data_IF_504610633212
#
_entry.id   IF_504610633212
#
_cell.length_a   1.000
_cell.length_b   1.000
_cell.length_c   1.000
_cell.angle_alpha   90.00
_cell.angle_beta   90.00
_cell.angle_gamma   90.00
#
_symmetry.space_group_name_H-M   'P 1'
#
loop_
_entity.id
_entity.type
_entity.pdbx_description
1 polymer ?
#
# COMPACT_ATOMS: atom_id res chain seq x y z
N UNK A 1 19.95 83.84 23.33
CA UNK A 1 21.03 84.51 22.76
C UNK A 1 21.74 82.78 22.52
N UNK A 2 22.25 83.67 20.96
CA UNK A 2 23.20 83.04 19.93
C UNK A 2 22.92 81.52 19.62
N UNK A 3 22.88 81.82 18.10
CA UNK A 3 22.65 81.11 16.91
C UNK A 3 24.35 80.55 17.02
N UNK A 4 24.22 79.26 16.50
CA UNK A 4 25.20 78.70 15.32
C UNK A 4 24.64 77.93 14.13
N UNK A 5 24.92 78.26 13.27
CA UNK A 5 24.74 78.16 11.75
C UNK A 5 26.33 76.90 11.26
N UNK A 6 26.10 76.01 11.27
CA UNK A 6 26.64 75.38 10.51
C UNK A 6 26.69 74.59 9.69
N UNK A 7 27.26 75.12 7.74
CA UNK A 7 27.15 74.99 6.79
C UNK A 7 27.85 73.57 6.66
N UNK A 8 26.84 72.51 5.72
CA UNK A 8 27.40 71.22 5.41
C UNK A 8 27.65 71.41 4.04
N UNK A 9 28.77 71.28 3.52
CA UNK A 9 28.96 71.11 1.89
C UNK A 9 28.59 69.74 1.18
N UNK A 10 27.88 69.74 0.48
CA UNK A 10 27.24 68.46 -0.14
C UNK A 10 28.28 68.69 -1.53
N UNK A 11 29.02 67.81 -1.11
CA UNK A 11 29.69 66.86 -2.61
C UNK A 11 29.42 66.11 -3.55
N UNK A 12 28.47 66.62 -4.51
CA UNK A 12 27.55 65.82 -5.39
C UNK A 12 28.65 64.87 -6.81
N UNK A 13 29.15 63.34 -5.77
CA UNK A 13 30.12 62.54 -6.39
C UNK A 13 28.50 61.65 -7.87
N UNK A 14 29.15 62.34 -8.94
CA UNK A 14 28.46 61.97 -9.93
C UNK A 14 29.48 60.68 -10.45
N UNK A 15 27.90 59.63 -10.12
CA UNK A 15 28.63 57.98 -10.79
C UNK A 15 27.86 58.09 -12.10
N UNK A 16 29.17 57.68 -12.63
CA UNK A 16 28.79 57.16 -14.04
C UNK A 16 28.12 55.65 -13.93
N UNK A 17 27.15 55.53 -13.94
CA UNK A 17 26.67 54.33 -13.58
C UNK A 17 26.70 53.72 -15.48
N UNK A 18 27.89 52.54 -15.81
CA UNK A 18 27.81 51.78 -17.00
C UNK A 18 26.57 50.83 -17.18
N UNK A 19 25.39 51.13 -18.09
CA UNK A 19 24.95 50.29 -18.20
C UNK A 19 25.39 49.09 -18.85
N UNK A 20 25.37 47.84 -18.48
CA UNK A 20 25.43 46.94 -18.96
C UNK A 20 23.96 46.47 -19.50
N UNK A 21 24.23 45.78 -20.68
CA UNK A 21 23.21 45.19 -21.48
C UNK A 21 22.99 44.14 -20.41
N UNK A 22 21.19 44.54 -20.38
CA UNK A 22 20.45 42.70 -19.66
C UNK A 22 21.09 42.30 -21.23
N UNK A 23 21.14 40.84 -20.79
CA UNK A 23 21.32 39.28 -21.46
C UNK A 23 19.45 39.31 -21.06
N UNK A 24 19.03 39.00 -22.51
CA UNK A 24 17.55 38.12 -22.11
C UNK A 24 17.83 36.99 -21.27
N UNK A 25 17.40 36.49 -20.50
CA UNK A 25 17.60 34.89 -20.25
C UNK A 25 17.32 33.90 -21.52
N UNK A 26 18.24 33.13 -21.80
CA UNK A 26 18.48 32.32 -22.58
C UNK A 26 17.62 30.98 -21.38
N UNK A 27 16.31 30.79 -22.85
CA UNK A 27 15.48 29.73 -22.27
C UNK A 27 16.65 28.74 -21.33
N UNK A 28 16.31 28.17 -20.19
CA UNK A 28 17.22 27.34 -19.37
C UNK A 28 16.86 25.80 -20.11
N UNK A 29 18.00 24.91 -20.32
CA UNK A 29 17.63 24.06 -21.20
C UNK A 29 17.51 22.81 -20.17
N UNK A 30 16.07 22.17 -20.03
CA UNK A 30 15.45 21.51 -19.25
C UNK A 30 16.39 20.10 -18.77
N UNK A 31 16.87 20.15 -17.63
CA UNK A 31 17.88 18.95 -17.34
C UNK A 31 17.20 18.01 -16.90
N UNK A 32 17.97 16.87 -17.62
CA UNK A 32 17.31 15.25 -16.92
C UNK A 32 15.95 15.28 -16.42
N UNK A 33 16.92 15.85 -15.10
CA UNK A 33 16.11 15.42 -13.74
C UNK A 33 14.64 16.24 -13.37
N UNK A 34 14.89 17.27 -14.30
CA UNK A 34 13.67 17.89 -14.30
C UNK A 34 12.14 17.84 -15.29
N UNK A 35 13.06 17.31 -16.43
CA UNK A 35 11.96 16.43 -16.81
C UNK A 35 11.43 15.13 -16.46
N UNK A 36 12.23 14.49 -15.88
CA UNK A 36 11.99 13.56 -14.90
C UNK A 36 10.51 13.59 -14.12
N UNK A 37 10.95 14.75 -13.44
CA UNK A 37 9.55 15.83 -12.46
C UNK A 37 8.80 15.78 -12.97
N UNK A 38 8.82 16.60 -13.99
CA UNK A 38 7.49 16.89 -15.34
C UNK A 38 6.76 15.42 -15.16
N UNK A 39 7.54 14.70 -15.85
CA UNK A 39 6.85 13.09 -15.69
C UNK A 39 6.09 12.37 -14.80
N UNK A 40 6.66 12.44 -13.72
CA UNK A 40 6.34 12.19 -12.24
C UNK A 40 5.10 12.78 -11.96
N UNK A 41 5.05 14.10 -12.44
CA UNK A 41 3.74 14.86 -12.10
C UNK A 41 2.98 15.00 -13.29
N UNK A 42 3.07 14.32 -14.49
CA UNK A 42 2.22 13.97 -15.26
C UNK A 42 0.97 12.84 -15.12
N UNK A 43 2.24 11.53 -14.71
CA UNK A 43 1.41 10.05 -14.24
C UNK A 43 0.79 10.68 -12.91
N UNK A 44 0.92 11.52 -11.86
CA UNK A 44 -0.03 11.30 -11.03
C UNK A 44 -1.24 12.57 -11.50
N UNK A 45 -0.96 13.48 -11.92
CA UNK A 45 -2.06 13.54 -12.51
C UNK A 45 -2.74 13.35 -13.49
N UNK A 46 -2.47 12.61 -14.08
CA UNK A 46 -3.28 11.43 -15.36
C UNK A 46 -4.37 10.52 -13.72
N UNK A 47 -3.70 10.26 -12.97
CA UNK A 47 -4.13 9.09 -11.82
C UNK A 47 -5.57 10.00 -11.16
N UNK A 48 -5.11 11.19 -10.81
CA UNK A 48 -6.11 11.88 -9.96
C UNK A 48 -7.57 12.16 -10.99
N UNK A 49 -7.06 12.59 -11.99
CA UNK A 49 -8.50 12.68 -13.61
C UNK A 49 -8.79 11.15 -13.91
N UNK A 50 -8.41 10.10 -13.84
CA UNK A 50 -8.73 8.70 -13.77
C UNK A 50 -9.91 8.42 -12.63
N UNK A 51 -11.20 9.12 -12.99
CA UNK A 51 -12.26 8.71 -11.99
C UNK A 51 -11.54 9.54 -10.14
N UNK A 52 -12.76 9.80 -9.95
CA UNK A 52 -12.48 11.06 -8.91
C UNK A 52 -12.05 10.71 -7.35
N UNK A 53 -10.57 11.00 -7.29
CA UNK A 53 -9.76 11.23 -6.18
C UNK A 53 -9.43 12.16 -5.80
N UNK A 54 -9.54 11.83 -4.34
CA UNK A 54 -9.53 13.86 -3.63
C UNK A 54 -7.94 14.07 -3.94
N UNK A 55 -7.02 13.45 -3.25
CA UNK A 55 -5.24 14.10 -3.58
C UNK A 55 -4.22 12.65 -3.28
N UNK A 56 -3.80 12.61 -4.00
CA UNK A 56 -2.58 11.24 -4.28
C UNK A 56 -1.11 12.02 -3.33
N UNK A 57 0.02 12.01 -2.80
CA UNK A 57 0.98 12.65 -1.98
C UNK A 57 1.98 11.47 -2.23
N UNK A 58 3.28 12.02 -3.10
CA UNK A 58 4.31 10.95 -3.42
C UNK A 58 5.57 11.44 -2.70
N UNK A 59 6.59 10.32 -2.28
CA UNK A 59 7.76 10.53 -2.37
C UNK A 59 8.73 9.38 -3.51
N UNK A 60 9.75 10.39 -3.98
CA UNK A 60 10.59 9.12 -5.25
C UNK A 60 11.99 9.84 -4.29
N UNK A 61 13.16 8.58 -3.93
CA UNK A 61 13.92 8.95 -3.57
C UNK A 61 15.11 7.64 -3.63
N UNK A 62 16.29 8.07 -4.08
CA UNK A 62 17.34 7.32 -5.02
C UNK A 62 18.66 7.33 -3.79
N UNK A 63 18.92 6.34 -3.34
CA UNK A 63 19.90 6.37 -1.94
C UNK A 63 19.58 7.86 -0.58
N UNK A 64 20.43 8.96 -1.11
CA UNK A 64 20.09 9.41 0.34
C UNK A 64 19.19 11.01 -0.13
N UNK A 65 19.25 10.81 -1.69
CA UNK A 65 18.23 12.08 -2.25
C UNK A 65 17.01 12.11 -2.66
N UNK A 66 16.13 12.73 -2.38
CA UNK A 66 14.59 12.66 -2.61
C UNK A 66 14.64 13.53 -3.67
N UNK A 67 13.96 12.67 -5.03
CA UNK A 67 13.84 13.36 -6.46
C UNK A 67 12.89 14.66 -6.37
N UNK A 68 11.47 13.40 -5.88
CA UNK A 68 10.44 14.64 -5.31
C UNK A 68 10.06 14.25 -4.13
N UNK A 69 9.02 15.29 -3.89
CA UNK A 69 8.05 14.86 -2.80
C UNK A 69 6.79 15.95 -2.66
N UNK A 70 5.35 15.50 -3.07
CA UNK A 70 4.96 16.28 -3.19
C UNK A 70 3.19 15.71 -3.05
N UNK A 71 2.56 16.52 -2.32
CA UNK A 71 1.14 16.81 -2.67
C UNK A 71 -0.13 16.67 -3.72
N UNK A 72 -1.02 16.49 -4.44
CA UNK A 72 -1.56 16.39 -5.56
C UNK A 72 -3.11 16.83 -4.67
N UNK A 73 -4.19 17.53 -5.42
CA UNK A 73 -5.68 17.41 -5.03
C UNK A 73 -5.60 18.13 -3.67
N UNK A 74 -6.79 17.75 -2.92
CA UNK A 74 -7.16 18.05 -1.17
C UNK A 74 -7.01 16.82 -0.66
N UNK A 75 -6.38 17.69 0.80
CA UNK A 75 -6.43 16.61 1.94
C UNK A 75 -7.61 16.47 2.35
N UNK A 76 -8.17 17.98 2.41
CA UNK A 76 -9.74 17.86 2.65
C UNK A 76 -10.54 18.51 2.17
N UNK A 77 -11.31 18.04 1.09
CA UNK A 77 -12.09 18.52 -0.38
C UNK A 77 -13.34 19.47 0.37
N UNK A 78 -14.12 19.40 1.61
CA UNK A 78 -15.13 20.04 2.31
C UNK A 78 -14.57 21.85 2.33
N UNK A 79 -13.28 21.42 3.10
CA UNK A 79 -12.54 23.01 3.52
C UNK A 79 -11.61 23.51 2.44
N UNK A 80 -11.15 22.82 1.25
CA UNK A 80 -10.09 22.90 0.12
C UNK A 80 -8.78 23.16 0.64
N UNK A 81 -8.52 21.98 1.27
CA UNK A 81 -7.27 22.12 2.01
C UNK A 81 -6.53 21.12 1.41
N UNK A 82 -5.50 21.63 0.87
CA UNK A 82 -4.54 21.16 -0.46
C UNK A 82 -3.59 19.85 -0.04
N UNK A 83 -3.87 19.14 -0.05
CA UNK A 83 -2.58 17.89 -0.01
C UNK A 83 -1.20 18.53 -0.28
N UNK A 84 0.16 17.69 0.58
CA UNK A 84 1.18 17.85 0.36
C UNK A 84 2.15 17.19 0.90
N UNK A 85 3.55 16.91 1.00
CA UNK A 85 4.37 16.12 1.35
C UNK A 85 4.23 15.59 2.66
N UNK A 86 3.70 16.56 3.78
CA UNK A 86 3.35 16.27 5.00
C UNK A 86 2.28 16.24 5.41
N UNK A 87 0.93 15.57 3.90
CA UNK A 87 -0.24 15.16 4.92
C UNK A 87 0.03 13.78 5.05
N UNK A 88 -0.67 13.57 6.45
CA UNK A 88 -0.73 12.66 6.90
C UNK A 88 -1.82 11.47 6.46
N UNK A 89 -1.71 9.97 6.26
CA UNK A 89 -2.64 9.14 5.87
C UNK A 89 -2.46 7.94 6.46
N UNK A 90 -3.91 7.61 6.26
CA UNK A 90 -4.09 6.19 6.95
C UNK A 90 -3.53 4.97 6.31
N UNK A 91 -2.28 4.77 6.47
CA UNK A 91 -1.47 3.37 5.94
C UNK A 91 -2.17 2.41 5.65
N UNK A 92 -3.43 1.83 6.57
CA UNK A 92 -3.68 0.25 6.28
C UNK A 92 -2.33 -0.35 5.77
N UNK A 93 -2.26 -1.53 5.38
CA UNK A 93 -1.37 -2.45 5.56
C UNK A 93 -0.34 -2.57 5.31
N UNK A 94 0.25 -1.27 5.04
CA UNK A 94 1.66 -1.15 4.81
C UNK A 94 1.99 -0.86 6.36
N UNK A 95 1.59 -0.80 7.46
CA UNK A 95 1.79 -1.23 9.22
C UNK A 95 2.15 -2.17 9.25
N UNK A 96 1.90 -3.41 8.27
CA UNK A 96 2.53 -4.95 8.88
C UNK A 96 4.16 -4.94 8.96
N UNK A 97 4.77 -3.93 8.31
CA UNK A 97 5.94 -3.79 7.83
C UNK A 97 7.03 -3.53 9.32
N UNK A 98 5.85 -2.63 9.61
CA UNK A 98 6.66 -2.03 11.16
C UNK A 98 6.16 -3.27 12.47
N UNK A 99 4.98 -3.89 12.10
CA UNK A 99 4.70 -4.90 12.87
C UNK A 99 6.08 -5.82 12.92
N UNK A 100 5.96 -6.56 11.89
CA UNK A 100 7.09 -7.54 11.41
C UNK A 100 8.80 -6.93 12.10
N UNK A 101 9.02 -5.59 11.74
CA UNK A 101 10.14 -4.98 12.41
C UNK A 101 10.33 -5.49 13.82
N UNK A 102 9.13 -4.85 15.01
CA UNK A 102 8.64 -4.76 16.00
C UNK A 102 8.77 -6.01 16.70
N UNK A 103 8.55 -7.45 15.92
CA UNK A 103 8.55 -8.97 16.40
C UNK A 103 10.00 -9.19 16.03
N UNK A 104 10.32 -9.00 14.68
CA UNK A 104 12.19 -9.32 14.51
C UNK A 104 12.98 -9.04 15.43
N UNK A 105 12.93 -7.69 15.72
CA UNK A 105 13.71 -7.04 17.11
C UNK A 105 13.75 -8.15 18.36
N UNK A 106 12.44 -8.44 18.63
CA UNK A 106 12.23 -9.21 19.77
C UNK A 106 12.51 -11.06 19.70
N UNK A 107 12.64 -11.26 18.12
CA UNK A 107 13.82 -12.67 17.82
C UNK A 107 14.98 -12.47 17.41
N UNK A 108 15.76 -11.38 17.58
CA UNK A 108 17.08 -10.83 17.76
C UNK A 108 17.52 -11.02 19.29
N UNK A 109 16.88 -10.45 20.18
CA UNK A 109 17.05 -10.74 21.29
C UNK A 109 16.55 -12.17 22.15
N UNK A 110 16.09 -12.84 21.21
CA UNK A 110 15.67 -14.35 21.87
C UNK A 110 14.35 -14.23 22.83
N UNK A 111 13.58 -13.49 22.69
CA UNK A 111 12.60 -13.07 23.69
C UNK A 111 11.64 -13.89 22.97
N UNK A 112 11.33 -13.85 21.47
CA UNK A 112 10.45 -14.66 21.08
C UNK A 112 11.82 -15.77 19.81
N UNK A 113 10.95 -16.95 19.56
CA UNK A 113 11.40 -17.85 18.40
C UNK A 113 10.45 -17.90 17.25
N UNK A 114 10.65 -17.55 15.83
CA UNK A 114 9.98 -17.68 15.00
C UNK A 114 8.90 -18.87 14.57
N UNK A 115 9.59 -19.90 15.33
CA UNK A 115 8.81 -21.53 15.95
C UNK A 115 8.09 -21.40 16.78
N UNK A 116 8.42 -20.59 18.11
CA UNK A 116 7.37 -20.57 19.14
C UNK A 116 5.73 -20.79 18.73
N UNK A 117 5.17 -22.03 19.68
CA UNK A 117 3.33 -21.95 19.49
C UNK A 117 2.96 -20.88 19.66
N UNK A 118 2.16 -19.66 19.11
CA UNK A 118 0.95 -19.04 19.34
C UNK A 118 1.07 -18.89 20.52
N UNK A 119 0.28 -20.26 21.58
CA UNK A 119 0.06 -20.33 22.41
C UNK A 119 0.56 -20.31 24.03
N UNK A 120 1.73 -20.23 23.62
CA UNK A 120 3.23 -19.89 24.58
C UNK A 120 2.65 -18.42 25.18
N UNK A 121 2.47 -17.45 23.68
CA UNK A 121 1.99 -16.03 24.45
C UNK A 121 0.55 -15.83 24.65
N UNK A 122 -0.43 -16.38 24.06
CA UNK A 122 -1.68 -16.55 23.37
C UNK A 122 -2.30 -18.02 24.24
N UNK A 123 -2.12 -18.56 25.49
CA UNK A 123 -2.65 -19.47 25.75
C UNK A 123 -3.68 -19.83 26.06
N UNK A 124 -4.83 -18.51 26.22
CA UNK A 124 -6.33 -18.40 26.00
C UNK A 124 -6.84 -18.76 24.49
N UNK A 125 -5.86 -18.12 23.72
CA UNK A 125 -6.15 -18.43 21.78
C UNK A 125 -6.63 -19.88 21.39
N UNK A 126 -7.94 -20.40 21.32
CA UNK A 126 -8.21 -21.39 20.51
C UNK A 126 -7.15 -21.82 19.67
N UNK A 127 -6.26 -23.30 19.41
CA UNK A 127 -5.67 -23.24 17.54
C UNK A 127 -6.61 -24.50 17.66
N UNK A 128 -7.31 -25.13 18.31
CA UNK A 128 -8.08 -26.01 17.93
C UNK A 128 -7.97 -27.15 17.59
N UNK A 129 -6.60 -27.13 18.15
CA UNK A 129 -5.71 -28.43 18.08
C UNK A 129 -4.21 -28.49 16.95
N UNK A 130 -4.54 -27.46 16.36
CA UNK A 130 -3.38 -26.88 14.95
C UNK A 130 -1.97 -26.64 16.26
N UNK A 131 -0.97 -26.78 15.59
CA UNK A 131 0.32 -25.92 15.68
C UNK A 131 0.33 -25.36 14.44
N UNK A 132 0.12 -23.94 15.52
CA UNK A 132 0.06 -22.45 15.13
C UNK A 132 1.56 -22.14 15.47
N UNK A 133 2.72 -21.44 14.43
CA UNK A 133 3.72 -21.02 15.09
C UNK A 133 3.97 -19.49 14.51
N UNK A 134 4.90 -18.53 15.13
CA UNK A 134 5.00 -17.03 14.91
C UNK A 134 5.15 -16.55 13.63
N UNK A 135 6.09 -17.43 13.03
CA UNK A 135 6.36 -16.91 11.46
C UNK A 135 5.22 -17.78 10.75
N UNK A 136 4.83 -18.32 10.62
CA UNK A 136 2.96 -18.61 10.27
C UNK A 136 1.90 -17.36 10.29
N UNK A 137 1.87 -16.46 11.30
CA UNK A 137 1.24 -15.18 11.29
C UNK A 137 2.29 -14.42 10.51
N UNK A 138 3.50 -14.23 10.38
CA UNK A 138 4.04 -13.27 9.65
C UNK A 138 4.10 -13.59 8.23
N UNK A 139 4.26 -14.88 7.84
CA UNK A 139 3.77 -14.94 6.26
C UNK A 139 2.61 -15.36 6.01
N UNK A 140 1.19 -15.50 6.58
CA UNK A 140 -0.09 -15.39 6.17
C UNK A 140 -0.21 -17.24 5.51
N UNK A 141 0.41 -17.73 6.17
CA UNK A 141 0.28 -19.57 6.43
C UNK A 141 -0.30 -20.24 7.57
N UNK A 142 -0.95 -19.53 8.40
CA UNK A 142 -1.76 -19.68 9.69
C UNK A 142 -2.81 -20.46 9.07
N UNK A 143 -3.48 -20.43 8.69
CA UNK A 143 -4.64 -21.02 8.09
C UNK A 143 -6.32 -20.54 8.94
N UNK A 144 -5.49 -19.42 9.59
CA UNK A 144 -6.71 -18.70 10.71
C UNK A 144 -7.74 -18.07 10.12
N UNK A 145 -8.93 -18.00 10.53
CA UNK A 145 -9.72 -17.24 9.58
C UNK A 145 -9.66 -15.84 9.64
N UNK A 146 -9.68 -15.13 8.83
CA UNK A 146 -9.36 -13.47 8.49
C UNK A 146 -10.45 -13.22 8.99
N UNK A 147 -11.05 -11.99 10.06
CA UNK A 147 -11.72 -11.50 10.85
C UNK A 147 -12.26 -10.17 9.73
N UNK A 148 -11.94 -10.14 8.62
CA UNK A 148 -12.30 -8.84 7.12
C UNK A 148 -12.85 -9.65 6.48
N UNK A 149 -12.79 -11.07 6.68
CA UNK A 149 -13.66 -11.85 5.53
C UNK A 149 -14.74 -12.23 6.76
N UNK A 150 -14.92 -11.62 7.88
CA UNK A 150 -16.52 -11.92 8.17
C UNK A 150 -17.68 -11.89 7.84
N UNK A 151 -17.48 -10.89 6.74
CA UNK A 151 -19.18 -10.30 6.31
C UNK A 151 -19.53 -8.86 7.36
N UNK A 152 -20.88 -9.22 7.88
CA UNK A 152 -21.73 -8.18 8.28
C UNK A 152 -21.34 -8.49 10.11
N UNK A 153 -20.98 -9.88 10.06
CA UNK A 153 -20.49 -10.04 11.58
C UNK A 153 -19.12 -9.32 11.86
N UNK A 154 -18.07 -8.82 10.86
CA UNK A 154 -17.47 -7.99 11.43
C UNK A 154 -17.82 -6.35 11.08
N UNK A 155 -18.15 -6.24 9.94
CA UNK A 155 -18.32 -5.12 9.18
C UNK A 155 -19.38 -4.17 9.96
N UNK A 156 -20.60 -4.97 10.37
CA UNK A 156 -21.31 -4.45 11.66
C UNK A 156 -21.11 -3.98 12.82
N UNK A 157 -19.89 -3.88 13.08
CA UNK A 157 -19.64 -3.63 14.50
C UNK A 157 -17.93 -2.62 14.14
N UNK A 158 -17.80 -2.39 13.22
CA UNK A 158 -16.50 -1.66 12.42
C UNK A 158 -15.81 -0.36 12.95
N UNK A 159 -17.28 0.04 13.21
CA UNK A 159 -17.47 1.23 13.89
C UNK A 159 -17.11 1.25 15.62
N UNK A 160 -17.34 0.44 15.86
CA UNK A 160 -17.00 0.33 17.42
C UNK A 160 -15.45 -0.18 17.80
N UNK A 161 -15.83 0.97 19.18
CA UNK A 161 -13.64 0.16 19.47
C UNK A 161 -14.04 -1.39 20.56
N UNK A 162 -13.18 -2.07 19.67
CA UNK A 162 -13.37 -3.10 20.25
C UNK A 162 -12.56 -3.68 20.85
N UNK A 163 -12.71 -4.29 21.91
CA UNK A 163 -11.51 -5.21 22.85
C UNK A 163 -10.64 -6.35 21.91
N UNK A 164 -9.92 -6.52 22.58
CA UNK A 164 -8.68 -7.60 22.20
C UNK A 164 -9.29 -9.09 21.86
N UNK A 165 -10.61 -9.43 23.22
CA UNK A 165 -11.16 -10.19 23.45
C UNK A 165 -12.74 -10.22 22.41
N UNK A 166 -13.05 -9.28 22.24
CA UNK A 166 -14.40 -9.08 21.31
C UNK A 166 -14.06 -9.63 19.99
N UNK A 167 -12.66 -9.05 19.27
CA UNK A 167 -12.55 -9.41 18.35
C UNK A 167 -12.10 -10.97 17.93
N UNK A 168 -11.20 -11.63 19.03
CA UNK A 168 -10.42 -13.26 19.47
C UNK A 168 -12.11 -13.88 19.42
N UNK A 169 -12.62 -13.70 20.15
CA UNK A 169 -14.37 -14.40 19.90
C UNK A 169 -14.81 -14.30 18.74
N UNK A 170 -14.78 -13.24 18.24
CA UNK A 170 -15.43 -13.74 16.36
C UNK A 170 -14.22 -14.36 15.39
N UNK A 171 -13.08 -14.47 15.18
CA UNK A 171 -12.15 -15.97 15.09
C UNK A 171 -12.22 -17.22 15.61
N UNK A 172 -11.74 -16.99 16.89
CA UNK A 172 -11.47 -18.56 17.77
C UNK A 172 -11.83 -19.52 17.01
N UNK A 173 -13.29 -19.67 16.85
CA UNK A 173 -14.28 -20.74 16.85
C UNK A 173 -14.45 -20.76 15.70
N UNK A 174 -13.99 -20.08 14.13
CA UNK A 174 -14.11 -20.31 13.10
C UNK A 174 -13.00 -21.59 12.75
N UNK A 175 -13.46 -22.14 11.73
CA UNK A 175 -12.79 -23.54 11.18
C UNK A 175 -11.90 -22.66 10.30
N UNK A 176 -10.35 -23.55 10.62
CA UNK A 176 -9.48 -22.71 9.66
C UNK A 176 -9.58 -23.09 8.26
N UNK A 177 -9.03 -22.14 7.31
CA UNK A 177 -9.04 -22.52 5.91
C UNK A 177 -8.89 -23.37 5.78
N UNK A 178 -7.16 -23.93 6.19
CA UNK A 178 -5.86 -25.28 5.86
C UNK A 178 -5.20 -25.51 6.78
N UNK A 179 -4.56 -26.09 6.74
CA UNK A 179 -3.54 -26.31 7.80
C UNK A 179 -2.54 -25.88 7.83
N UNK A 180 -1.55 -24.95 9.28
CA UNK A 180 -0.53 -24.15 9.02
C UNK A 180 0.46 -24.79 8.68
N UNK A 181 0.94 -23.82 7.67
CA UNK A 181 1.88 -24.24 6.62
C UNK A 181 1.84 -25.19 5.35
N UNK A 182 0.46 -25.23 4.90
CA UNK A 182 -0.48 -26.43 3.73
C UNK A 182 -0.31 -24.87 2.91
N UNK A 183 -0.89 -23.74 2.54
CA UNK A 183 -1.56 -23.14 1.73
C UNK A 183 -1.16 -21.77 2.66
N UNK A 184 -1.41 -20.55 1.17
CA UNK A 184 -1.45 -19.26 1.96
C UNK A 184 -2.90 -18.60 1.90
N UNK A 185 -3.13 -17.44 2.42
CA UNK A 185 -4.08 -16.67 2.64
C UNK A 185 -3.69 -15.76 3.92
N UNK A 186 -3.78 -14.01 2.71
CA UNK A 186 -3.93 -12.82 3.04
C UNK A 186 -4.94 -12.84 4.52
N UNK A 187 -3.94 -12.86 5.81
CA UNK A 187 -5.12 -12.27 7.14
C UNK A 187 -4.60 -11.76 8.06
N UNK A 188 -5.66 -10.84 8.21
CA UNK A 188 -5.44 -9.73 9.29
C UNK A 188 -5.31 -10.13 10.83
N UNK A 189 -6.14 -11.11 10.53
CA UNK A 189 -6.28 -11.87 11.99
C UNK A 189 -4.81 -12.00 12.56
N UNK A 190 -3.76 -12.82 11.75
CA UNK A 190 -2.30 -12.74 11.86
C UNK A 190 -1.78 -12.19 12.53
N UNK A 191 -1.99 -11.34 11.81
CA UNK A 191 -1.38 -9.83 12.38
C UNK A 191 -1.40 -9.19 13.64
N UNK A 192 -2.93 -9.02 13.66
CA UNK A 192 -3.65 -8.40 14.89
C UNK A 192 -3.52 -9.46 16.08
N UNK A 193 -2.88 -10.31 15.61
CA UNK A 193 -2.75 -11.73 17.08
C UNK A 193 -0.70 -11.39 16.84
N UNK A 194 -0.14 -10.94 16.32
CA UNK A 194 0.92 -10.35 16.30
C UNK A 194 1.48 -9.54 17.32
N UNK A 195 0.29 -8.33 16.83
CA UNK A 195 0.93 -7.40 18.11
C UNK A 195 0.06 -7.90 19.28
N UNK A 196 -0.86 -8.86 19.57
CA UNK A 196 -1.24 -9.19 20.86
C UNK A 196 0.08 -9.71 21.83
N UNK A 197 1.30 -10.74 20.97
CA UNK A 197 2.11 -11.32 21.38
C UNK A 197 2.95 -9.99 21.77
N UNK A 198 3.05 -9.34 20.88
CA UNK A 198 4.33 -7.94 21.31
C UNK A 198 3.97 -7.58 22.43
N UNK A 199 2.73 -7.27 22.77
CA UNK A 199 1.83 -6.68 24.13
C UNK A 199 2.68 -7.40 24.97
N UNK A 200 1.88 -8.56 24.80
CA UNK A 200 2.22 -9.95 26.33
C UNK A 200 4.28 -10.18 26.00
N UNK A 201 4.75 -9.95 25.66
CA UNK A 201 6.05 -9.96 25.80
C UNK A 201 7.00 -8.81 26.30
N UNK A 202 6.22 -7.52 26.08
CA UNK A 202 7.21 -6.28 26.52
C UNK A 202 5.98 -5.74 27.02
N UNK A 203 5.18 -6.57 27.60
CA UNK A 203 4.07 -5.64 28.94
C UNK A 203 3.71 -3.93 28.12
N UNK A 204 4.31 -3.39 27.06
CA UNK A 204 3.97 -1.77 26.90
C UNK A 204 2.74 -2.43 25.68
N UNK A 205 2.13 -1.02 25.58
CA UNK A 205 0.53 -1.27 24.50
C UNK A 205 1.65 -1.23 23.63
N UNK A 206 0.96 -1.29 22.03
CA UNK A 206 1.47 -1.79 20.58
C UNK A 206 1.87 -0.81 20.25
N UNK A 207 1.09 0.51 20.30
CA UNK A 207 1.17 1.84 19.89
C UNK A 207 2.36 2.58 20.61
N UNK A 208 2.87 2.25 21.86
CA UNK A 208 3.69 2.91 22.39
C UNK A 208 5.24 2.44 22.67
N UNK A 209 4.81 0.86 22.80
CA UNK A 209 6.14 0.43 22.21
C UNK A 209 6.79 0.75 20.67
N UNK A 210 6.17 1.12 19.81
CA UNK A 210 6.22 1.86 18.03
C UNK A 210 6.81 2.90 18.50
N UNK A 211 6.11 3.66 19.16
CA UNK A 211 6.23 4.68 19.68
C UNK A 211 8.11 5.40 19.98
N UNK A 212 8.61 4.33 21.03
CA UNK A 212 9.32 4.70 21.82
C UNK A 212 10.33 4.27 21.39
N UNK A 213 10.16 2.49 20.73
CA UNK A 213 11.34 1.81 20.02
C UNK A 213 11.76 2.27 18.94
N UNK A 214 10.75 2.61 18.11
CA UNK A 214 10.83 3.16 16.21
C UNK A 214 10.98 4.65 16.26
N UNK A 215 10.03 5.21 16.09
CA UNK A 215 9.39 6.52 15.64
C UNK A 215 10.01 7.59 16.28
N UNK A 216 10.27 7.37 17.54
CA UNK A 216 11.02 8.51 18.02
C UNK A 216 12.64 8.13 17.75
N UNK A 217 13.42 7.21 17.87
CA UNK A 217 14.64 6.64 17.37
C UNK A 217 14.97 7.48 16.26
N UNK A 218 14.05 7.04 15.40
CA UNK A 218 14.31 8.01 13.91
C UNK A 218 13.70 8.84 13.15
N UNK A 219 12.85 9.74 14.38
CA UNK A 219 12.82 10.80 14.24
C UNK A 219 11.36 11.11 13.02
N UNK A 220 10.36 9.88 12.84
CA UNK A 220 9.03 9.80 12.76
C UNK A 220 8.02 10.60 13.16
N UNK A 221 8.13 11.95 13.33
CA UNK A 221 7.24 12.63 14.04
C UNK A 221 6.11 12.58 13.51
N UNK A 222 5.77 12.42 12.11
CA UNK A 222 4.43 12.42 11.85
C UNK A 222 3.50 11.00 11.59
N UNK A 223 4.35 10.04 12.34
CA UNK A 223 3.97 8.58 12.06
C UNK A 223 3.65 8.35 13.57
N UNK A 224 2.41 7.65 13.34
CA UNK A 224 1.64 6.99 15.01
C UNK A 224 0.47 6.01 14.82
N UNK A 225 0.35 5.55 15.57
CA UNK A 225 -1.18 4.89 15.87
C UNK A 225 -2.17 5.71 15.42
N UNK A 226 -2.86 5.59 14.52
CA UNK A 226 -3.90 6.87 14.17
C UNK A 226 -5.48 6.61 14.56
N UNK A 227 -5.33 6.74 16.51
CA UNK A 227 -6.84 6.56 16.94
C UNK A 227 -7.07 8.18 15.95
N UNK A 228 -8.82 7.30 16.32
CA UNK A 228 -9.65 8.60 15.97
C UNK A 228 -9.73 10.21 17.14
N UNK A 229 -9.70 9.47 18.00
CA UNK A 229 -9.85 10.84 19.46
C UNK A 229 -8.19 11.67 19.36
N UNK A 230 -7.24 11.69 19.26
CA UNK A 230 -6.27 12.16 19.19
C UNK A 230 -6.25 13.58 18.33
N UNK A 231 -5.65 14.20 17.96
CA UNK A 231 -5.49 15.82 17.16
C UNK A 231 -4.09 15.27 16.57
N UNK A 232 -4.37 14.57 15.50
CA UNK A 232 -3.03 14.83 14.70
C UNK A 232 -2.82 15.51 12.83
N UNK A 233 -1.69 16.53 13.51
CA UNK A 233 -1.60 17.62 12.51
C UNK A 233 -1.73 17.08 10.85
N UNK A 234 -2.36 18.03 10.45
CA UNK A 234 -2.15 17.50 8.84
C UNK A 234 -2.58 16.22 8.30
N UNK A 235 -3.72 15.34 9.05
CA UNK A 235 -4.60 14.32 8.55
C UNK A 235 -5.36 14.61 7.73
N UNK A 236 -5.37 13.65 6.54
CA UNK A 236 -5.91 13.60 5.86
C UNK A 236 -7.95 13.37 6.15
N UNK A 237 -8.94 14.22 5.16
CA UNK A 237 -10.22 12.89 5.48
C UNK A 237 -9.99 11.72 4.29
N UNK A 238 -10.72 10.94 4.61
CA UNK A 238 -10.80 9.62 3.56
C UNK A 238 -12.44 9.77 2.76
N UNK A 239 -12.39 9.30 1.72
CA UNK A 239 -13.03 9.79 0.89
C UNK A 239 -13.11 8.45 0.05
N UNK A 240 -14.47 8.09 -0.58
CA UNK A 240 -14.61 6.77 -0.81
C UNK A 240 -15.46 7.34 -2.81
N UNK A 241 -15.31 5.90 -3.42
CA UNK A 241 -16.01 6.39 -4.84
C UNK A 241 -17.49 5.77 -4.70
N UNK A 242 -18.75 6.38 -5.02
CA UNK A 242 -20.14 5.44 -4.46
C UNK A 242 -20.81 6.48 -6.31
N UNK A 243 -21.35 5.38 -7.13
CA UNK A 243 -21.67 5.43 -8.09
C UNK A 243 -21.04 6.79 -9.25
N UNK A 244 -19.77 6.64 -9.15
CA UNK A 244 -18.72 7.90 -9.82
C UNK A 244 -18.34 9.39 -9.25
N UNK A 245 -19.18 9.56 -7.65
CA UNK A 245 -18.95 10.89 -7.32
C UNK A 245 -18.12 10.03 -6.08
N UNK A 246 -17.41 11.11 -5.76
CA UNK A 246 -16.94 10.83 -4.02
C UNK A 246 -17.80 11.56 -3.46
N UNK A 247 -17.48 10.57 -2.04
CA UNK A 247 -18.62 10.69 -0.90
C UNK A 247 -17.48 10.29 0.32
N UNK A 248 -17.76 11.04 1.10
CA UNK A 248 -17.19 10.37 2.85
C UNK A 248 -16.95 9.00 2.91
N UNK A 249 -15.50 8.77 3.22
CA UNK A 249 -15.52 7.17 3.90
C UNK A 249 -15.95 6.89 5.08
N UNK A 250 -16.39 5.67 5.09
CA UNK A 250 -17.58 5.46 6.18
C UNK A 250 -16.29 4.98 7.41
N UNK A 251 -16.72 5.50 8.53
CA UNK A 251 -16.17 5.44 9.90
C UNK A 251 -16.01 4.40 10.40
N UNK A 252 -14.39 3.74 10.72
CA UNK A 252 -14.05 2.90 10.91
C UNK A 252 -13.35 2.95 12.57
N UNK A 253 -13.51 2.29 13.20
CA UNK A 253 -12.54 2.49 14.56
C UNK A 253 -11.36 1.77 14.10
N UNK A 254 -10.23 2.57 15.18
CA UNK A 254 -8.81 1.86 14.38
C UNK A 254 -8.73 1.00 15.65
N UNK A 255 -9.26 0.63 16.32
CA UNK A 255 -9.19 -0.86 17.62
C UNK A 255 -9.51 -1.81 16.49
N UNK A 256 -9.76 -2.03 15.64
CA UNK A 256 -9.94 -3.39 14.50
C UNK A 256 -8.89 -3.72 13.91
N UNK A 257 -8.30 -2.54 13.01
CA UNK A 257 -7.53 -3.11 12.18
C UNK A 257 -5.84 -2.70 13.19
N UNK A 258 -5.57 -2.68 14.38
CA UNK A 258 -4.66 -2.93 15.10
C UNK A 258 -3.45 -2.89 14.71
N UNK A 259 -2.21 -3.88 14.79
CA UNK A 259 -1.37 -3.78 14.06
C UNK A 259 -1.27 -4.54 12.64
N UNK A 260 -2.35 -4.45 12.73
CA UNK A 260 -2.82 -4.91 11.13
C UNK A 260 -2.77 -3.78 10.04
N UNK A 261 -2.84 -2.93 10.41
CA UNK A 261 -3.54 -1.71 9.61
C UNK A 261 -3.71 -0.30 10.29
N UNK A 262 -2.85 0.12 11.86
CA UNK A 262 -3.65 0.81 12.51
C UNK A 262 -2.54 2.39 12.60
N UNK A 263 -1.82 1.93 11.49
CA UNK A 263 -0.65 3.39 11.43
C UNK A 263 -1.19 4.46 10.54
N UNK A 264 -0.98 5.56 10.84
CA UNK A 264 -0.56 7.05 9.83
C UNK A 264 0.55 7.33 9.84
N UNK A 265 1.22 8.17 8.86
CA UNK A 265 2.05 8.47 8.38
C UNK A 265 2.30 9.50 6.92
N UNK A 266 3.52 10.63 6.54
CA UNK A 266 3.44 10.69 5.68
C UNK A 266 4.40 10.23 4.63
N UNK A 267 4.30 10.47 3.19
CA UNK A 267 5.61 10.14 2.13
C UNK A 267 7.01 10.12 2.84
N UNK A 268 7.24 11.24 3.19
CA UNK A 268 8.48 11.51 3.69
C UNK A 268 8.94 10.51 4.83
N UNK A 269 7.92 10.46 6.01
CA UNK A 269 8.57 9.59 7.39
C UNK A 269 8.43 8.18 6.56
N UNK A 270 8.23 7.57 5.29
CA UNK A 270 8.02 6.65 4.76
C UNK A 270 9.41 6.25 4.08
N UNK A 271 9.99 7.16 3.89
CA UNK A 271 11.35 7.30 2.64
C UNK A 271 12.42 7.31 3.70
N UNK A 272 11.88 7.86 5.30
CA UNK A 272 13.15 7.59 6.12
C UNK A 272 12.76 5.93 6.78
N UNK A 273 11.45 5.46 7.19
CA UNK A 273 11.71 4.06 7.20
C UNK A 273 12.29 3.33 6.47
N UNK A 274 12.02 3.26 5.15
CA UNK A 274 12.57 2.78 4.14
C UNK A 274 14.25 2.34 4.03
N UNK A 275 14.81 3.79 4.39
CA UNK A 275 16.41 3.93 4.64
C UNK A 275 16.53 3.28 5.67
N UNK A 276 16.09 3.34 6.91
CA UNK A 276 16.30 2.79 8.21
C UNK A 276 16.36 1.29 8.16
N UNK A 277 15.46 0.93 7.05
CA UNK A 277 15.34 -0.72 7.15
C UNK A 277 16.29 -1.40 6.55
N UNK A 278 16.57 -0.43 4.97
CA UNK A 278 17.56 -1.06 4.14
C UNK A 278 19.10 -1.12 5.19
N UNK A 279 19.37 0.24 5.93
CA UNK A 279 20.73 0.57 6.52
C UNK A 279 21.00 -0.62 7.69
N UNK A 280 20.10 -1.48 8.31
CA UNK A 280 20.27 -2.21 8.96
C UNK A 280 20.17 -1.48 10.86
N UNK A 281 19.28 -0.32 10.56
CA UNK A 281 19.36 0.66 11.66
C UNK A 281 18.13 0.04 12.57
N UNK A 282 17.29 -0.84 12.03
CA UNK A 282 16.27 -1.23 12.71
C UNK A 282 16.19 -2.92 13.34
N UNK A 283 16.68 -3.61 12.53
CA UNK A 283 17.08 -4.60 12.70
C UNK A 283 18.17 -5.34 12.15
N UNK A 284 19.15 -6.66 11.86
CA UNK A 284 20.82 -6.29 11.50
C UNK A 284 20.35 -6.94 10.06
N UNK A 285 21.10 -7.66 9.47
CA UNK A 285 21.26 -7.88 7.86
C UNK A 285 20.90 -9.05 7.81
N UNK A 286 21.10 -10.05 8.77
CA UNK A 286 20.91 -11.48 8.61
C UNK A 286 18.89 -11.43 9.23
N UNK A 287 18.72 -10.88 9.63
CA UNK A 287 17.14 -10.46 10.26
C UNK A 287 16.50 -9.92 8.90
N UNK A 288 17.25 -9.12 8.60
CA UNK A 288 16.69 -8.38 7.35
C UNK A 288 16.24 -8.83 6.06
N UNK A 289 16.89 -9.81 5.63
CA UNK A 289 17.47 -11.30 4.82
C UNK A 289 16.03 -12.08 4.99
N UNK A 290 16.12 -12.70 6.13
CA UNK A 290 14.90 -13.61 6.13
C UNK A 290 13.76 -12.89 6.26
N UNK A 291 13.58 -11.59 6.69
CA UNK A 291 12.35 -10.99 6.23
C UNK A 291 11.77 -10.48 4.58
N UNK A 292 12.91 -10.59 3.76
CA UNK A 292 12.36 -10.61 2.38
C UNK A 292 12.82 -11.76 1.80
N UNK A 293 13.21 -13.09 2.67
CA UNK A 293 13.02 -14.35 1.71
C UNK A 293 11.57 -14.70 1.81
N UNK A 294 11.03 -15.53 1.13
CA UNK A 294 10.10 -16.32 1.10
C UNK A 294 10.00 -17.49 1.51
N UNK A 295 9.38 -18.10 2.15
CA UNK A 295 9.21 -19.50 2.32
C UNK A 295 8.69 -20.12 1.65
N UNK A 296 8.85 -21.63 1.73
CA UNK A 296 7.69 -22.69 0.75
C UNK A 296 6.67 -22.92 1.33
N UNK A 297 5.91 -23.36 1.16
CA UNK A 297 4.71 -24.39 1.94
C UNK A 297 5.40 -25.96 1.82
N UNK A 298 4.28 -26.28 2.36
CA UNK A 298 4.66 -28.07 2.51
C UNK A 298 4.84 -28.81 1.45
N UNK A 299 4.34 -28.60 0.51
CA UNK A 299 4.14 -28.74 -0.74
C UNK A 299 5.56 -28.54 -1.52
N UNK A 300 6.23 -27.67 -1.56
CA UNK A 300 7.32 -27.16 -2.31
C UNK A 300 7.18 -25.70 -2.39
N UNK A 301 5.71 -25.32 -2.76
CA UNK A 301 5.28 -24.48 -3.25
C UNK A 301 5.59 -23.07 -3.12
N UNK A 302 6.55 -22.18 -3.71
CA UNK A 302 6.84 -20.58 -3.31
C UNK A 302 6.36 -20.15 -2.93
N UNK A 303 6.54 -18.86 -1.89
CA UNK A 303 5.58 -18.00 -1.27
C UNK A 303 6.41 -16.59 -2.29
N UNK A 304 5.03 -15.54 -2.23
CA UNK A 304 5.80 -14.29 -2.82
C UNK A 304 5.62 -13.59 -1.78
N UNK A 305 5.76 -13.96 -0.45
CA UNK A 305 5.27 -12.82 0.81
C UNK A 305 6.65 -13.07 1.72
N UNK A 306 7.28 -12.35 2.40
CA UNK A 306 7.77 -12.35 3.58
C UNK A 306 7.46 -12.30 4.87
N UNK A 307 8.05 -11.50 5.60
CA UNK A 307 7.76 -11.02 6.76
C UNK A 307 7.22 -9.88 6.95
N UNK A 308 5.47 -9.40 6.28
CA UNK A 308 5.35 -8.00 6.16
C UNK A 308 5.43 -7.08 4.90
N UNK A 309 5.70 -8.17 3.71
CA UNK A 309 6.70 -7.39 2.92
C UNK A 309 6.56 -8.05 1.66
N UNK A 310 5.97 -7.72 0.34
CA UNK A 310 5.53 -8.63 -1.10
C UNK A 310 7.55 -8.53 -1.37
N UNK A 311 7.49 -9.68 -2.33
CA UNK A 311 8.64 -9.74 -3.03
C UNK A 311 8.23 -10.36 -4.48
N UNK A 312 8.56 -9.54 -5.64
CA UNK A 312 8.48 -9.45 -6.26
C UNK A 312 9.70 -8.90 -7.63
N UNK A 313 9.00 -8.39 -8.70
CA UNK A 313 9.67 -7.56 -9.77
C UNK A 313 9.69 -7.12 -10.94
N UNK A 314 9.78 -5.45 -11.70
CA UNK A 314 9.36 -5.35 -12.43
C UNK A 314 10.12 -5.31 -13.77
N UNK A 315 10.25 -5.56 -14.72
CA UNK A 315 11.20 -6.12 -15.46
C UNK A 315 12.87 -6.54 -15.40
N UNK A 316 12.46 -7.34 -14.14
CA UNK A 316 14.13 -8.20 -13.94
C UNK A 316 14.85 -7.36 -12.53
N UNK A 317 13.86 -5.97 -12.42
CA UNK A 317 14.70 -5.41 -11.07
C UNK A 317 13.42 -5.82 -10.36
N UNK A 318 14.71 -5.93 -9.19
CA UNK A 318 13.81 -6.70 -7.81
C UNK A 318 13.45 -5.50 -6.91
N UNK A 319 12.00 -5.95 -6.28
CA UNK A 319 11.26 -5.41 -5.74
C UNK A 319 10.23 -5.65 -4.44
N UNK A 320 10.61 -5.08 -3.13
CA UNK A 320 10.03 -5.12 -2.09
C UNK A 320 9.08 -4.13 -1.72
N UNK A 321 7.89 -4.87 -1.66
CA UNK A 321 6.54 -3.43 -1.56
C UNK A 321 5.59 -4.17 -0.38
N UNK A 322 5.06 -3.23 0.13
CA UNK A 322 3.54 -3.51 0.91
C UNK A 322 2.37 -2.13 0.00
N UNK A 323 1.61 -2.88 -0.21
CA UNK A 323 -0.07 -1.83 -0.23
C UNK A 323 -0.97 -1.74 0.83
N UNK A 324 -1.88 -0.75 0.83
CA UNK A 324 -2.45 -0.89 1.98
C UNK A 324 -3.88 -0.45 1.34
N UNK A 325 -4.83 -1.16 2.02
CA UNK A 325 -6.19 -0.26 1.84
C UNK A 325 -6.86 -0.31 3.19
N UNK A 326 -7.77 0.69 3.71
CA UNK A 326 -8.80 0.91 4.75
C UNK A 326 -9.34 2.17 4.80
N UNK A 327 -10.93 1.95 5.01
CA UNK A 327 -11.68 3.13 4.90
C UNK A 327 -11.21 4.46 4.64
N UNK A 328 -11.08 5.02 3.05
CA UNK A 328 -11.18 6.33 2.86
C UNK A 328 -9.29 6.28 2.19
N UNK A 329 -8.95 5.36 2.40
CA UNK A 329 -7.38 5.45 2.10
C UNK A 329 -6.94 4.27 1.12
N UNK A 330 -6.17 4.12 0.07
CA UNK A 330 -5.37 3.41 -0.43
C UNK A 330 -3.91 3.60 -0.92
N UNK A 331 -3.13 2.99 -0.50
CA UNK A 331 -1.62 3.63 0.11
C UNK A 331 -0.57 1.95 -0.56
N UNK A 332 1.21 2.59 -1.29
CA UNK A 332 2.40 1.72 -1.20
C UNK A 332 2.54 2.52 -1.16
N UNK A 333 4.09 1.34 -0.78
CA UNK A 333 5.46 1.53 -0.30
C UNK A 333 6.14 0.77 -1.24
N UNK A 334 7.59 0.87 -2.26
CA UNK A 334 8.09 0.23 -2.53
C UNK A 334 9.50 0.58 -2.37
N UNK A 335 10.02 -0.30 -2.85
CA UNK A 335 12.01 -0.56 -2.82
C UNK A 335 12.39 -1.38 -3.66
N UNK A 336 13.05 -1.02 -4.42
CA UNK A 336 13.89 -1.37 -5.49
C UNK A 336 15.79 -1.46 -5.61
N UNK A 337 15.61 -2.63 -4.87
CA UNK A 337 17.24 -2.48 -3.75
C UNK A 337 18.46 -2.92 -4.55
N UNK A 338 18.10 -2.92 -6.42
CA UNK A 338 19.43 -2.69 -7.25
C UNK A 338 19.93 -1.63 -7.57
N UNK A 339 18.87 -0.55 -7.61
CA UNK A 339 18.72 0.67 -8.02
C UNK A 339 18.68 1.27 -6.70
N UNK A 340 18.65 1.17 -5.70
CA UNK A 340 18.35 1.94 -4.61
C UNK A 340 16.96 2.95 -4.80
N UNK A 341 16.22 2.76 -5.01
CA UNK A 341 15.09 3.35 -5.06
C UNK A 341 13.82 3.30 -4.23
N UNK A 342 13.17 4.35 -3.68
CA UNK A 342 11.93 4.14 -3.01
C UNK A 342 11.07 4.98 -3.72
N UNK A 343 9.73 4.31 -3.31
CA UNK A 343 8.36 5.05 -4.07
C UNK A 343 7.75 4.74 -2.89
N UNK A 344 7.13 5.95 -2.77
CA UNK A 344 5.96 6.05 -1.82
C UNK A 344 4.71 6.52 -2.51
N UNK A 345 3.32 6.62 -2.20
CA UNK A 345 2.20 6.83 -3.20
C UNK A 345 1.10 6.35 -1.95
N UNK A 346 0.40 8.00 -1.41
CA UNK A 346 -0.47 7.82 -0.46
C UNK A 346 -1.75 8.34 -1.35
N UNK A 347 -2.74 8.01 -1.10
CA UNK A 347 -3.97 8.18 -1.33
C UNK A 347 -5.33 8.21 -0.20
N UNK A 348 -6.16 9.42 -0.39
CA UNK A 348 -6.83 9.18 0.74
C UNK A 348 -8.55 9.02 -0.02
N UNK A 349 -8.68 8.70 -0.95
CA UNK A 349 -9.84 7.77 -1.59
C UNK A 349 -10.05 6.23 -1.47
N UNK A 350 -10.92 5.23 -1.61
CA UNK A 350 -10.91 4.24 -1.82
C UNK A 350 -11.03 3.90 -2.91
N UNK A 351 -10.55 3.14 -3.92
CA UNK A 351 -10.36 2.60 -5.05
C UNK A 351 -9.49 3.02 -5.69
N UNK A 352 -9.03 4.53 -5.58
CA UNK A 352 -7.42 4.85 -5.53
C UNK A 352 -6.42 3.93 -6.21
N UNK A 353 -5.67 3.81 -7.25
CA UNK A 353 -4.61 2.53 -7.66
C UNK A 353 -3.44 3.67 -7.34
N UNK A 354 -2.58 3.22 -6.01
CA UNK A 354 -1.73 3.90 -5.81
C UNK A 354 -0.40 2.52 -6.26
N UNK A 355 -1.17 1.37 -6.65
CA UNK A 355 0.07 0.56 -6.79
C UNK A 355 0.32 1.05 -8.62
N UNK A 356 -0.35 1.06 -9.37
CA UNK A 356 -0.38 1.51 -10.42
C UNK A 356 0.46 2.91 -10.95
N UNK A 357 0.19 3.80 -10.18
CA UNK A 357 1.26 5.24 -10.11
C UNK A 357 2.34 4.78 -9.48
N UNK A 358 2.83 4.02 -9.03
CA UNK A 358 4.04 3.71 -8.14
C UNK A 358 4.80 2.73 -9.17
N UNK A 359 3.95 1.94 -10.10
CA UNK A 359 4.47 1.36 -11.12
C UNK A 359 5.18 2.17 -12.46
N UNK A 360 4.17 3.03 -12.94
CA UNK A 360 4.38 3.86 -13.85
C UNK A 360 5.34 5.26 -13.59
N UNK A 361 5.56 5.40 -12.37
CA UNK A 361 7.26 5.89 -11.85
C UNK A 361 8.09 5.22 -11.61
N UNK A 362 8.17 4.12 -11.09
CA UNK A 362 9.00 3.27 -11.47
C UNK A 362 9.82 3.09 -12.91
N UNK A 363 8.69 2.63 -13.50
CA UNK A 363 9.19 2.70 -15.18
C UNK A 363 9.74 3.98 -15.26
N UNK A 364 9.73 5.14 -15.06
CA UNK A 364 9.68 6.60 -15.35
C UNK A 364 11.57 6.65 -14.64
N UNK A 365 11.67 6.47 -13.54
CA UNK A 365 12.82 6.80 -12.63
C UNK A 365 14.09 5.72 -12.71
N UNK A 366 13.53 4.02 -13.33
CA UNK A 366 14.57 2.96 -13.99
C UNK A 366 14.44 3.11 -15.20
N UNK A 367 13.95 4.25 -16.29
CA UNK A 367 14.06 4.22 -17.47
C UNK A 367 13.61 3.09 -18.31
N UNK A 368 12.64 2.31 -18.12
CA UNK A 368 12.01 1.23 -18.74
C UNK A 368 10.68 1.40 -19.66
N UNK A 369 10.82 0.59 -20.53
CA UNK A 369 9.60 0.87 -22.17
C UNK A 369 8.69 0.98 -20.96
N UNK A 370 7.85 1.43 -21.74
CA UNK A 370 6.19 1.12 -21.60
C UNK A 370 6.09 -0.13 -22.00
N UNK A 371 4.80 -1.07 -21.01
CA UNK A 371 4.40 -2.55 -21.23
C UNK A 371 3.73 -2.50 -22.67
N UNK A 372 4.53 -3.25 -23.79
CA UNK A 372 3.28 -3.46 -24.87
C UNK A 372 2.72 -4.79 -24.40
N UNK A 373 1.52 -4.21 -23.97
CA UNK A 373 0.23 -5.40 -23.95
C UNK A 373 -0.24 -5.54 -25.08
N UNK A 374 -0.33 -6.68 -25.50
CA UNK A 374 -0.70 -7.09 -26.98
C UNK A 374 -2.27 -6.91 -26.61
N UNK A 375 -3.14 -6.48 -27.31
CA UNK A 375 -4.88 -6.74 -27.65
C UNK A 375 -4.99 -7.49 -28.85
N UNK A 376 -4.66 -9.12 -28.57
CA UNK A 376 -5.11 -10.36 -29.63
C UNK A 376 -6.58 -10.23 -30.12
N UNK A 377 -7.13 -10.46 -31.20
CA UNK A 377 -8.28 -10.80 -31.66
C UNK A 377 -8.85 -11.71 -31.12
N UNK A 378 -10.00 -11.85 -30.31
CA UNK A 378 -10.53 -12.94 -29.75
C UNK A 378 -11.40 -13.29 -30.88
N UNK A 379 -11.29 -14.55 -30.86
CA UNK A 379 -11.90 -15.71 -31.33
C UNK A 379 -13.32 -15.90 -30.91
N UNK A 380 -14.67 -15.38 -31.52
CA UNK A 380 -15.85 -15.75 -31.40
C UNK A 380 -16.91 -16.34 -30.53
N UNK A 381 -15.73 -17.61 -30.73
CA UNK A 381 -15.93 -19.15 -29.05
C UNK A 381 -15.64 -18.92 -28.30
N UNK A 382 -14.55 -18.19 -27.96
CA UNK A 382 -13.78 -17.79 -26.64
C UNK A 382 -14.37 -16.34 -25.95
N UNK A 383 -15.11 -15.43 -26.66
CA UNK A 383 -15.91 -14.77 -26.13
C UNK A 383 -16.92 -15.14 -25.53
N UNK A 384 -17.72 -16.33 -26.52
CA UNK A 384 -19.46 -16.64 -26.12
C UNK A 384 -19.37 -18.34 -25.20
N UNK A 385 -17.97 -18.36 -25.32
CA UNK A 385 -17.51 -19.30 -23.90
C UNK A 385 -17.36 -18.94 -22.16
N UNK A 386 -16.89 -17.42 -22.56
CA UNK A 386 -16.21 -16.71 -20.98
C UNK A 386 -17.69 -15.64 -20.76
N UNK A 387 -18.58 -15.22 -21.61
CA UNK A 387 -19.12 -14.49 -21.04
C UNK A 387 -20.19 -15.11 -20.12
N UNK A 388 -20.55 -14.56 -18.93
CA UNK A 388 -21.09 -14.84 -17.40
C UNK A 388 -21.38 -14.70 -16.32
N UNK A 389 -21.74 -14.82 -15.43
CA UNK A 389 -21.63 -14.26 -13.89
C UNK A 389 -21.03 -15.26 -12.94
N UNK A 390 -19.89 -14.99 -12.88
CA UNK A 390 -18.91 -15.38 -11.49
C UNK A 390 -18.75 -15.31 -10.39
N UNK A 391 -18.95 -16.12 -9.68
CA UNK A 391 -19.04 -15.80 -7.54
C UNK A 391 -17.80 -15.92 -7.17
N UNK A 392 -17.00 -14.96 -6.51
CA UNK A 392 -15.71 -15.20 -5.66
C UNK A 392 -16.17 -14.54 -3.91
N UNK A 393 -16.91 -15.60 -3.40
CA UNK A 393 -17.28 -15.47 -1.94
C UNK A 393 -18.87 -14.24 -2.25
N UNK A 394 -19.05 -13.21 -1.94
CA UNK A 394 -19.82 -12.45 -1.62
C UNK A 394 -19.72 -11.75 -3.12
N UNK A 395 -18.97 -11.18 -3.52
CA UNK A 395 -18.13 -10.60 -4.94
C UNK A 395 -18.74 -11.25 -6.20
N UNK A 396 -19.30 -10.63 -6.95
CA UNK A 396 -19.97 -10.91 -8.33
C UNK A 396 -18.92 -10.63 -9.57
N UNK A 397 -18.30 -11.10 -9.91
CA UNK A 397 -17.80 -10.50 -11.70
C UNK A 397 -18.86 -11.10 -12.33
N UNK A 398 -19.12 -10.23 -13.07
CA UNK A 398 -19.99 -10.38 -14.50
C UNK A 398 -18.93 -9.81 -15.64
N UNK A 399 -19.17 -10.62 -16.27
CA UNK A 399 -18.17 -10.82 -17.92
C UNK A 399 -18.72 -10.79 -19.16
N UNK A 400 -18.73 -9.94 -20.06
CA UNK A 400 -20.35 -9.24 -21.05
C UNK A 400 -19.49 -9.19 -22.21
N UNK A 401 -19.67 -8.90 -23.21
CA UNK A 401 -18.89 -8.45 -24.50
C UNK A 401 -19.87 -7.07 -24.72
N UNK A 402 -18.73 -6.66 -25.42
CA UNK A 402 -18.72 -5.35 -25.39
C UNK A 402 -17.76 -4.92 -26.95
N UNK A 403 -18.06 -4.63 -28.40
CA UNK A 403 -17.57 -4.62 -29.53
C UNK A 403 -16.91 -5.57 -30.02
N UNK A 404 -16.89 -6.65 -29.39
CA UNK A 404 -15.89 -8.02 -29.87
C UNK A 404 -14.83 -8.30 -28.90
N UNK A 405 -14.83 -7.21 -27.71
CA UNK A 405 -14.42 -7.47 -26.65
C UNK A 405 -14.59 -8.31 -25.23
N UNK A 406 -14.12 -8.67 -24.77
CA UNK A 406 -14.87 -9.55 -22.98
C UNK A 406 -14.33 -7.43 -22.25
N UNK A 407 -15.42 -7.76 -21.44
CA UNK A 407 -15.35 -6.37 -20.10
C UNK A 407 -15.97 -7.26 -18.76
N UNK A 408 -15.23 -7.01 -17.55
CA UNK A 408 -15.54 -7.73 -16.39
C UNK A 408 -15.81 -6.41 -15.48
N UNK A 409 -16.82 -6.91 -14.99
CA UNK A 409 -17.11 -5.93 -14.08
C UNK A 409 -17.76 -6.34 -12.57
N UNK A 410 -16.88 -6.18 -11.38
CA UNK A 410 -16.91 -6.26 -10.15
C UNK A 410 -18.11 -6.18 -9.56
N UNK A 411 -18.91 -6.55 -8.67
CA UNK A 411 -19.98 -5.93 -7.55
C UNK A 411 -19.15 -4.25 -7.66
N UNK A 412 -20.19 -3.24 -7.83
CA UNK A 412 -19.78 -1.99 -7.15
C UNK A 412 -18.48 -1.03 -7.84
N UNK A 413 -18.07 -2.47 -8.47
CA UNK A 413 -16.74 -1.47 -9.50
C UNK A 413 -17.23 -0.75 -10.85
N UNK A 414 -16.72 -0.25 -11.72
CA UNK A 414 -15.97 -0.16 -12.87
C UNK A 414 -16.39 -1.14 -13.65
N UNK A 415 -16.59 -0.97 -14.50
CA UNK A 415 -16.59 -2.16 -15.59
C UNK A 415 -15.16 -1.85 -16.81
N UNK A 416 -14.39 -2.92 -16.77
CA UNK A 416 -12.94 -3.05 -16.98
C UNK A 416 -12.46 -4.26 -18.45
N UNK A 417 -11.99 -3.52 -19.14
CA UNK A 417 -11.87 -4.02 -20.65
C UNK A 417 -10.74 -5.38 -20.66
N UNK A 418 -10.66 -6.34 -21.13
CA UNK A 418 -9.72 -7.73 -21.02
C UNK A 418 -9.55 -7.91 -22.33
N UNK A 419 -7.74 -7.61 -22.34
CA UNK A 419 -6.95 -7.43 -23.05
C UNK A 419 -6.71 -9.11 -23.60
N UNK A 420 -6.98 -9.49 -24.75
CA UNK A 420 -6.44 -10.77 -25.14
C UNK A 420 -5.41 -11.03 -25.73
N UNK A 421 -4.58 -12.16 -24.54
CA UNK A 421 -3.09 -12.60 -24.32
C UNK A 421 -3.27 -14.09 -25.37
N UNK A 422 -4.17 -14.68 -25.82
CA UNK A 422 -4.20 -16.29 -26.03
C UNK A 422 -4.54 -17.00 -24.52
N UNK A 423 -4.58 -18.42 -25.52
CA UNK A 423 -4.81 -19.43 -24.08
C UNK A 423 -5.54 -19.19 -23.36
N UNK A 424 -6.39 -18.19 -23.08
CA UNK A 424 -7.83 -18.26 -22.35
C UNK A 424 -7.52 -17.40 -21.11
N UNK A 425 -6.27 -16.48 -21.57
CA UNK A 425 -5.50 -15.05 -20.50
C UNK A 425 -6.16 -13.99 -21.16
N UNK A 426 -5.80 -13.08 -20.64
CA UNK A 426 -6.36 -11.73 -20.69
C UNK A 426 -5.91 -11.03 -19.57
N UNK A 427 -5.75 -9.74 -19.61
CA UNK A 427 -5.14 -8.32 -18.87
C UNK A 427 -6.09 -7.46 -18.86
N UNK A 428 -6.01 -6.87 -17.51
CA UNK A 428 -7.22 -6.08 -17.54
C UNK A 428 -6.55 -4.45 -18.13
N UNK A 429 -7.46 -3.86 -18.64
CA UNK A 429 -7.31 -2.84 -19.51
C UNK A 429 -6.51 -1.32 -18.99
N UNK A 430 -7.18 -1.12 -17.65
CA UNK A 430 -6.71 -0.39 -16.78
C UNK A 430 -5.31 -0.32 -15.63
N UNK A 431 -5.28 -1.68 -15.36
CA UNK A 431 -3.67 -2.34 -14.82
C UNK A 431 -3.16 -3.92 -15.39
N UNK A 432 -2.32 -3.64 -16.21
CA UNK A 432 -1.28 -4.88 -16.84
C UNK A 432 -1.12 -5.72 -15.74
N UNK A 433 -0.91 -5.78 -14.46
CA UNK A 433 -0.91 -6.90 -13.14
C UNK A 433 -1.89 -7.46 -13.12
N UNK A 434 -2.97 -7.12 -13.39
CA UNK A 434 -4.49 -7.49 -13.16
C UNK A 434 -4.94 -8.81 -14.08
N UNK A 435 -4.61 -9.79 -13.96
CA UNK A 435 -4.61 -10.68 -15.22
C UNK A 435 -5.65 -11.77 -14.95
N UNK A 436 -6.27 -11.88 -15.94
CA UNK A 436 -7.42 -13.28 -15.87
C UNK A 436 -7.49 -14.67 -16.70
N UNK A 437 -7.74 -15.53 -15.88
CA UNK A 437 -7.29 -16.86 -16.68
C UNK A 437 -8.77 -17.35 -16.69
N UNK A 438 -9.11 -18.11 -17.91
CA UNK A 438 -10.42 -18.95 -17.75
C UNK A 438 -10.08 -20.37 -17.66
N UNK A 439 -10.66 -21.07 -17.35
CA UNK A 439 -10.60 -22.26 -17.33
C UNK A 439 -10.99 -22.83 -18.35
N UNK A 440 -10.15 -23.77 -18.93
CA UNK A 440 -10.03 -24.29 -20.46
C UNK A 440 -10.70 -25.51 -20.68
N UNK A 441 -11.37 -25.81 -19.72
CA UNK A 441 -12.10 -27.57 -19.93
C UNK A 441 -14.00 -27.12 -20.05
N UNK A 442 -14.36 -27.91 -20.85
CA UNK A 442 -16.31 -27.65 -20.86
C UNK A 442 -16.07 -26.59 -22.29
N UNK A 443 -17.67 -26.43 -23.06
CA UNK A 443 -18.24 -25.79 -23.71
C UNK A 443 -18.60 -24.43 -22.86
N UNK A 444 -18.54 -23.73 -22.19
CA UNK A 444 -18.47 -22.61 -20.98
C UNK A 444 -17.52 -22.80 -20.11
N UNK A 445 -16.83 -21.63 -19.93
CA UNK A 445 -15.52 -21.48 -18.56
C UNK A 445 -16.27 -21.85 -17.29
N UNK A 446 -16.36 -23.25 -16.88
CA UNK A 446 -16.68 -23.34 -15.54
C UNK A 446 -16.67 -22.04 -14.19
N UNK A 447 -15.06 -21.57 -14.29
CA UNK A 447 -14.44 -20.73 -13.27
C UNK A 447 -13.82 -20.25 -14.36
N UNK A 448 -12.96 -18.74 -13.49
CA UNK A 448 -12.03 -17.90 -13.69
C UNK A 448 -11.35 -17.31 -13.01
N UNK A 449 -10.29 -17.34 -13.20
CA UNK A 449 -8.99 -17.14 -12.03
C UNK A 449 -8.64 -15.91 -12.41
N UNK A 450 -8.54 -14.75 -11.23
CA UNK A 450 -8.11 -13.19 -11.06
C UNK A 450 -6.19 -13.12 -10.33
N UNK A 451 -5.44 -12.77 -10.56
CA UNK A 451 -4.48 -12.58 -10.30
C UNK A 451 -3.92 -10.95 -10.12
N UNK A 452 -4.11 -10.60 -8.94
CA UNK A 452 -3.89 -9.15 -8.88
C UNK A 452 -2.93 -8.91 -7.15
N UNK A 453 -1.90 -8.28 -7.34
CA UNK A 453 -1.40 -7.66 -6.25
C UNK A 453 -0.65 -8.94 -5.61
N UNK A 454 -0.45 -9.96 -5.98
CA UNK A 454 0.91 -11.15 -5.69
C UNK A 454 -0.61 -12.26 -5.41
N UNK A 455 -1.91 -12.10 -5.11
CA UNK A 455 -2.98 -12.73 -4.93
C UNK A 455 -3.64 -13.56 -6.20
N UNK A 456 -3.97 -14.60 -5.41
CA UNK A 456 -4.55 -15.48 -6.70
C UNK A 456 -6.27 -16.06 -6.31
N UNK A 457 -6.81 -15.50 -7.33
CA UNK A 457 -8.75 -15.32 -6.87
C UNK A 457 -9.20 -15.84 -7.50
N UNK A 458 -10.17 -17.25 -7.41
CA UNK A 458 -10.52 -18.24 -7.80
C UNK A 458 -12.23 -17.84 -8.26
N UNK A 459 -12.93 -17.69 -8.92
CA UNK A 459 -14.35 -17.57 -9.11
C UNK A 459 -15.08 -18.35 -9.97
N UNK A 460 -15.86 -19.13 -9.14
CA UNK A 460 -17.38 -20.05 -9.72
C UNK A 460 -18.15 -19.67 -10.35
N UNK A 461 -18.34 -19.82 -11.77
CA UNK A 461 -19.40 -19.84 -12.56
C UNK A 461 -20.80 -19.89 -11.93
N UNK A 462 -21.90 -18.80 -12.07
CA UNK A 462 -23.19 -19.64 -10.95
C UNK A 462 -24.00 -18.86 -12.83
N UNK A 463 -23.91 -18.37 -13.54
CA UNK A 463 -24.81 -18.47 -14.69
C UNK A 463 -23.69 -18.33 -16.00
#
# INVERSE_FOLDING_TARGET
MRSLFVHAFISICILFIAACPAGNPTPGTVTEADALVETIDAIVMEALEDGPTAAISIAVAQGSEIIVAKGYGYADVENEVPATAHTVYRLGSVTKQFTSVALMRLVETGEISLDDEITRFLPDYSTQGQTVRVHHLLNHTSGIKSYTGLGEEFWGKSRLDLSHDDLVEMIADKPFDFAPGTGYAYNNSGYYLLGMILEEVTGDPYAEHLSETIFEPLGLEATSYCRNEPIIMHRAAGYARREGELVNAEILSMTSPFSAGALCSTVLDLVEWQRALNSNRLVDAATYERMITPETLADGAPLTYGYGLSIGEIEGHAKISHGGGINGFNTTLAYYPDDDVTIVVLANTEGANPDRVERLIARAVLDLPEPEVADLPIPAEEIARNVGTYALGDLLLEVSEDDGRLVMQATDQEAVRLLYQGDHRFIASDDEEISVVFAAEGEVAGQLTVFQGGGVYEAQRIE
#
